data_IF_556563789133
#
_entry.id   IF_556563789133
#
_cell.length_a   1.000
_cell.length_b   1.000
_cell.length_c   1.000
_cell.angle_alpha   90.00
_cell.angle_beta   90.00
_cell.angle_gamma   90.00
#
_symmetry.space_group_name_H-M   'P 1'
#
loop_
_entity.id
_entity.type
_entity.pdbx_description
1 polymer ?
#
# COMPACT_ATOMS: atom_id res chain seq x y z
N UNK A 1 22.42 18.48 6.54
CA UNK A 1 23.01 17.90 5.85
C UNK A 1 22.29 17.62 4.41
N UNK A 2 22.48 17.80 2.95
CA UNK A 2 21.51 18.27 2.09
C UNK A 2 20.93 16.72 1.24
N UNK A 3 20.08 16.27 1.07
CA UNK A 3 19.41 15.33 0.12
C UNK A 3 19.74 15.53 -1.29
N UNK A 4 20.19 14.28 -1.96
CA UNK A 4 20.03 14.38 -3.60
C UNK A 4 19.08 14.54 -4.11
N UNK A 5 18.39 15.62 -4.72
CA UNK A 5 16.91 15.74 -5.36
C UNK A 5 16.38 14.24 -5.58
N UNK A 6 17.14 12.87 -6.16
CA UNK A 6 16.67 11.78 -6.25
C UNK A 6 16.36 10.79 -5.13
N UNK A 7 17.18 11.06 -4.08
CA UNK A 7 17.47 10.27 -2.57
C UNK A 7 16.42 10.93 -1.81
N UNK A 8 16.05 11.97 -1.83
CA UNK A 8 15.03 13.25 -1.22
C UNK A 8 13.39 12.61 -1.87
N UNK A 9 13.79 12.33 -3.39
CA UNK A 9 12.07 12.14 -3.68
C UNK A 9 11.87 10.59 -3.14
N UNK A 10 12.59 9.94 -3.39
CA UNK A 10 12.66 7.77 -2.65
C UNK A 10 12.47 8.11 -1.39
N UNK A 11 12.81 8.97 -0.34
CA UNK A 11 12.15 9.16 1.68
C UNK A 11 11.27 9.94 1.22
N UNK A 12 10.84 11.04 0.61
CA UNK A 12 9.52 11.12 0.26
C UNK A 12 8.18 10.48 0.20
N UNK A 13 8.58 9.40 -0.73
CA UNK A 13 7.87 8.15 -1.32
C UNK A 13 7.53 7.30 -0.21
N UNK A 14 8.94 6.80 0.59
CA UNK A 14 9.06 5.87 1.91
C UNK A 14 8.02 6.51 2.85
N UNK A 15 8.41 8.04 2.91
CA UNK A 15 7.51 9.31 4.19
C UNK A 15 5.87 8.58 4.51
N UNK A 16 5.53 8.86 2.73
CA UNK A 16 4.20 8.42 2.53
C UNK A 16 3.66 7.13 2.67
N UNK A 17 4.55 6.05 2.20
CA UNK A 17 3.99 4.64 3.18
C UNK A 17 3.99 4.33 4.77
N UNK A 18 5.29 5.42 5.36
CA UNK A 18 5.38 5.52 7.11
C UNK A 18 3.64 6.17 7.02
N UNK A 19 3.47 7.41 6.22
CA UNK A 19 2.09 7.75 6.65
C UNK A 19 0.50 7.35 6.52
N UNK A 20 1.06 6.40 5.92
CA UNK A 20 -0.09 5.21 5.40
C UNK A 20 -0.43 4.37 6.48
N UNK A 21 0.86 3.71 6.63
CA UNK A 21 0.73 2.81 7.79
C UNK A 21 0.21 3.62 9.15
N UNK A 22 0.91 4.84 9.46
CA UNK A 22 0.83 4.94 10.93
C UNK A 22 -0.75 5.44 10.96
N UNK A 23 -1.08 5.85 9.68
CA UNK A 23 -2.72 6.75 9.74
C UNK A 23 -3.53 5.39 10.05
N UNK A 24 -3.70 4.31 9.35
CA UNK A 24 -4.33 2.80 9.34
C UNK A 24 -3.53 2.59 10.73
N UNK A 25 -2.43 2.88 11.34
CA UNK A 25 -2.43 2.18 12.82
C UNK A 25 -3.45 3.15 13.88
N UNK A 26 -3.04 4.20 13.28
CA UNK A 26 -4.23 5.48 14.65
C UNK A 26 -5.22 4.85 13.99
N UNK A 27 -5.99 4.68 13.10
CA UNK A 27 -7.23 4.45 13.09
C UNK A 27 -7.90 3.66 13.38
N UNK A 28 -7.00 2.01 13.67
CA UNK A 28 -7.66 1.03 13.70
C UNK A 28 -7.78 1.35 15.27
N UNK A 29 -6.61 1.79 16.39
CA UNK A 29 -6.49 1.91 17.34
C UNK A 29 -7.77 2.92 18.03
N UNK A 30 -8.05 3.80 17.36
CA UNK A 30 -8.92 4.80 17.77
C UNK A 30 -10.90 3.94 17.28
N UNK A 31 -10.60 3.15 16.22
CA UNK A 31 -11.85 2.78 15.78
C UNK A 31 -12.66 1.41 16.81
N UNK A 32 -11.27 0.64 17.00
CA UNK A 32 -11.63 -0.64 16.86
C UNK A 32 -11.41 -0.89 18.59
N UNK A 33 -10.99 0.00 19.71
CA UNK A 33 -11.05 0.71 20.64
C UNK A 33 -12.04 1.04 21.15
N UNK A 34 -12.84 1.70 20.66
CA UNK A 34 -14.20 2.31 21.41
C UNK A 34 -15.63 1.29 20.57
N UNK A 35 -16.75 0.93 21.71
CA UNK A 35 -17.57 0.74 21.11
C UNK A 35 -19.05 1.32 20.02
N UNK A 36 -18.51 2.77 20.74
CA UNK A 36 -20.22 3.40 20.58
C UNK A 36 -19.23 4.24 19.34
N UNK A 37 -18.28 4.27 18.32
CA UNK A 37 -18.01 4.68 17.24
C UNK A 37 -18.93 4.53 15.89
N UNK A 38 -19.10 5.57 14.83
CA UNK A 38 -20.05 5.61 13.96
C UNK A 38 -19.64 4.80 12.99
N UNK A 39 -20.18 3.58 12.64
CA UNK A 39 -19.78 3.02 11.53
C UNK A 39 -19.79 3.34 10.14
N UNK A 40 -20.21 4.54 10.13
CA UNK A 40 -20.39 5.39 8.52
C UNK A 40 -19.38 5.84 8.55
N UNK A 41 -19.09 6.68 9.00
CA UNK A 41 -17.12 7.41 9.43
C UNK A 41 -16.43 7.16 9.33
N UNK A 42 -16.42 5.06 9.73
CA UNK A 42 -15.31 4.98 9.38
C UNK A 42 -14.31 4.55 8.21
N UNK A 43 -15.32 4.58 7.36
CA UNK A 43 -14.44 4.71 5.52
C UNK A 43 -13.88 5.67 5.95
N UNK A 44 -14.77 7.50 5.75
CA UNK A 44 -14.17 8.37 6.00
C UNK A 44 -13.11 8.83 7.03
N UNK A 45 -13.19 8.18 7.89
CA UNK A 45 -11.68 8.67 8.47
C UNK A 45 -10.58 8.07 8.57
N UNK A 46 -10.65 6.45 7.87
CA UNK A 46 -9.96 5.34 7.30
C UNK A 46 -9.22 6.17 6.14
N UNK A 47 -10.02 6.87 5.08
CA UNK A 47 -8.90 7.22 4.70
C UNK A 47 -8.33 9.08 4.83
N UNK A 48 -9.40 9.13 5.97
CA UNK A 48 -8.87 10.80 6.00
C UNK A 48 -7.89 10.26 7.07
N UNK A 49 -7.76 9.02 7.83
CA UNK A 49 -6.25 9.34 8.64
C UNK A 49 -5.49 8.61 7.52
N UNK A 50 -5.24 7.57 6.82
CA UNK A 50 -4.43 7.08 5.72
C UNK A 50 -4.19 7.95 4.95
N UNK A 51 -5.13 8.83 4.32
CA UNK A 51 -4.75 10.01 3.18
C UNK A 51 -3.81 10.98 3.47
N UNK A 52 -4.59 11.49 5.09
CA UNK A 52 -4.20 12.97 5.84
C UNK A 52 -2.55 12.42 6.68
N UNK A 53 -2.43 11.34 6.79
CA UNK A 53 -1.39 10.58 7.26
C UNK A 53 -0.19 10.26 6.16
N UNK A 54 -0.34 10.11 5.48
CA UNK A 54 0.47 9.99 4.35
C UNK A 54 1.10 11.71 3.55
N UNK A 55 -0.14 12.34 3.62
CA UNK A 55 -0.08 13.83 3.67
C UNK A 55 1.40 14.53 4.77
N UNK A 56 0.60 14.27 5.78
CA UNK A 56 1.22 15.14 6.59
C UNK A 56 2.77 14.58 6.70
N UNK A 57 2.81 13.39 6.86
CA UNK A 57 4.02 12.68 6.59
C UNK A 57 5.07 12.90 5.61
N UNK A 58 4.58 13.10 4.35
CA UNK A 58 5.12 13.80 3.21
C UNK A 58 5.58 15.10 3.56
N UNK A 59 4.83 16.07 3.43
CA UNK A 59 4.92 17.43 4.14
C UNK A 59 5.99 17.62 5.67
N UNK A 60 6.08 16.88 6.47
CA UNK A 60 6.72 17.04 7.91
C UNK A 60 8.48 16.92 7.24
N UNK A 61 8.32 15.37 6.60
CA UNK A 61 9.44 15.07 5.67
C UNK A 61 10.06 15.95 4.95
N UNK A 62 9.65 16.58 3.87
CA UNK A 62 9.94 18.19 2.96
C UNK A 62 10.40 19.28 3.74
N UNK A 63 9.58 19.50 4.98
CA UNK A 63 9.67 20.22 5.74
C UNK A 63 11.46 19.87 6.79
N UNK A 64 11.83 18.89 7.25
CA UNK A 64 12.49 18.35 7.82
C UNK A 64 13.96 18.43 7.24
N UNK A 65 14.08 18.40 6.01
CA UNK A 65 14.55 17.74 5.47
C UNK A 65 15.04 18.23 4.02
N UNK A 66 15.53 19.29 3.06
CA UNK A 66 15.68 19.67 2.20
C UNK A 66 16.33 19.33 1.33
N UNK A 67 16.03 19.78 -0.02
CA UNK A 67 16.92 18.58 -0.98
C UNK A 67 17.80 20.09 -1.58
N UNK A 68 19.08 19.36 -1.82
CA UNK A 68 20.22 19.75 -2.86
C UNK A 68 19.83 20.45 -4.04
N UNK A 69 19.81 22.15 -4.57
CA UNK A 69 19.52 22.40 -5.32
C UNK A 69 20.61 21.93 -6.82
N UNK A 70 20.29 21.28 -7.42
CA UNK A 70 21.62 21.00 -8.62
C UNK A 70 22.39 22.17 -9.57
N UNK A 71 21.90 23.30 -9.27
CA UNK A 71 22.54 24.56 -10.12
C UNK A 71 23.49 25.05 -8.85
N UNK A 72 22.91 25.38 -7.66
CA UNK A 72 23.43 26.20 -6.49
C UNK A 72 24.34 25.56 -5.67
N UNK A 73 23.66 23.85 -5.68
CA UNK A 73 24.13 23.19 -4.49
C UNK A 73 23.87 23.57 -3.19
N UNK A 74 23.38 24.35 -3.09
CA UNK A 74 22.64 24.90 -1.75
C UNK A 74 21.36 23.73 -0.74
N UNK A 75 21.38 23.97 0.21
CA UNK A 75 20.06 23.17 0.74
C UNK A 75 18.70 23.87 0.86
N UNK A 76 18.58 24.75 -0.17
CA UNK A 76 17.21 24.91 -0.15
C UNK A 76 16.00 25.11 -1.30
N UNK A 77 15.99 23.65 -1.53
CA UNK A 77 15.11 23.64 -3.12
C UNK A 77 13.99 22.90 -2.23
N UNK A 78 12.65 23.54 -2.27
CA UNK A 78 11.17 23.05 -1.61
C UNK A 78 10.36 22.97 -2.67
N UNK A 79 9.70 22.06 -2.27
CA UNK A 79 8.16 21.63 -3.83
C UNK A 79 7.27 22.65 -3.25
N UNK A 80 7.14 22.94 -4.45
CA UNK A 80 5.70 23.72 -4.71
C UNK A 80 4.27 23.15 -4.29
N UNK A 81 3.51 24.24 -3.90
CA UNK A 81 2.27 23.27 -2.70
C UNK A 81 1.21 23.17 -4.08
N UNK A 82 1.27 23.70 -5.42
CA UNK A 82 0.52 23.52 -6.47
C UNK A 82 1.16 22.30 -7.49
N UNK A 83 2.51 21.97 -7.74
CA UNK A 83 2.95 21.47 -8.14
C UNK A 83 4.26 20.67 -7.57
N UNK A 84 3.31 19.57 -7.01
CA UNK A 84 4.70 18.86 -5.74
C UNK A 84 5.78 18.33 -6.70
N UNK A 85 5.99 18.13 -7.88
CA UNK A 85 7.14 17.70 -8.61
C UNK A 85 8.00 19.30 -9.50
N UNK A 86 7.64 19.99 -8.87
CA UNK A 86 8.66 21.52 -9.40
C UNK A 86 9.11 22.11 -7.93
N UNK A 87 10.40 21.52 -8.31
CA UNK A 87 11.45 22.09 -7.00
C UNK A 87 11.84 23.61 -7.15
N UNK A 88 11.70 24.68 -6.54
CA UNK A 88 12.18 25.70 -6.29
C UNK A 88 13.22 26.41 -5.34
N UNK A 89 14.81 26.91 -5.68
CA UNK A 89 15.37 26.90 -5.11
C UNK A 89 15.30 28.15 -4.35
N UNK A 90 15.32 28.32 -2.79
CA UNK A 90 15.05 29.70 -2.20
C UNK A 90 16.63 30.42 -2.53
N UNK A 91 17.95 30.14 -2.79
CA UNK A 91 18.76 30.82 -2.95
C UNK A 91 19.01 31.55 -4.29
N UNK A 92 19.17 30.67 -5.19
CA UNK A 92 19.44 30.84 -6.55
C UNK A 92 17.85 31.81 -7.61
N UNK A 93 16.68 30.71 -6.85
CA UNK A 93 15.45 31.17 -7.68
C UNK A 93 15.19 29.91 -8.67
N UNK A 94 16.03 29.07 -8.99
CA UNK A 94 16.03 28.32 -10.41
C UNK A 94 14.92 27.09 -9.62
N UNK A 95 13.78 26.59 -10.87
CA UNK A 95 13.15 25.74 -10.48
C UNK A 95 13.46 25.13 -11.47
N UNK A 96 13.12 23.43 -10.80
CA UNK A 96 13.36 22.37 -11.31
C UNK A 96 12.70 21.37 -11.67
N UNK A 97 12.08 21.01 -12.34
CA UNK A 97 11.08 19.64 -12.44
C UNK A 97 11.50 18.29 -12.23
N UNK A 98 11.66 17.92 -10.91
CA UNK A 98 11.89 16.72 -10.41
C UNK A 98 11.49 15.45 -11.97
N UNK A 99 10.10 15.80 -12.19
CA UNK A 99 9.79 14.92 -12.84
C UNK A 99 10.22 14.49 -14.14
N UNK A 100 10.29 15.99 -14.94
CA UNK A 100 10.92 15.70 -16.09
C UNK A 100 12.68 15.50 -16.32
N UNK A 101 13.48 15.47 -15.05
CA UNK A 101 14.69 15.50 -14.24
C UNK A 101 14.90 14.09 -14.62
N UNK A 102 13.73 12.89 -14.07
CA UNK A 102 13.89 11.73 -13.82
C UNK A 102 13.82 11.70 -14.99
N UNK A 103 12.63 11.56 -15.83
CA UNK A 103 12.20 11.36 -17.09
C UNK A 103 13.09 10.91 -18.25
N UNK A 104 14.07 12.43 -18.39
CA UNK A 104 15.24 12.20 -19.18
C UNK A 104 16.24 11.06 -18.50
N UNK A 105 16.69 11.02 -17.20
CA UNK A 105 17.61 10.39 -16.89
C UNK A 105 17.14 8.76 -17.19
N UNK A 106 16.10 8.26 -16.75
CA UNK A 106 15.19 7.20 -17.28
C UNK A 106 15.36 7.29 -18.76
N UNK A 107 15.06 8.08 -19.93
CA UNK A 107 14.92 7.65 -21.31
C UNK A 107 17.14 7.63 -21.78
N UNK A 108 17.47 8.50 -20.70
CA UNK A 108 18.98 7.94 -20.71
C UNK A 108 19.50 6.94 -20.56
N UNK A 109 18.91 6.16 -19.09
CA UNK A 109 19.58 4.71 -18.70
C UNK A 109 18.65 3.87 -19.86
N UNK A 110 17.55 3.76 -20.20
CA UNK A 110 16.94 3.40 -21.50
C UNK A 110 17.93 2.84 -22.46
N UNK A 111 18.54 3.98 -22.70
CA UNK A 111 18.95 4.51 -24.14
C UNK A 111 20.98 3.38 -23.94
N UNK A 112 21.19 3.76 -22.63
CA UNK A 112 22.29 3.33 -22.07
C UNK A 112 22.50 1.93 -21.48
N UNK A 113 21.54 1.48 -21.26
CA UNK A 113 21.78 -0.06 -20.69
C UNK A 113 22.33 0.09 -19.19
N UNK A 114 21.84 1.05 -18.22
CA UNK A 114 22.92 1.21 -17.48
C UNK A 114 21.94 1.25 -15.78
N UNK A 115 22.56 0.04 -15.57
CA UNK A 115 21.69 -0.76 -14.24
C UNK A 115 21.36 0.33 -12.95
N UNK A 116 20.08 0.58 -12.80
CA UNK A 116 19.30 0.74 -11.62
C UNK A 116 18.45 -0.54 -10.88
N UNK A 117 19.61 -0.89 -10.60
CA UNK A 117 19.20 -2.32 -10.16
C UNK A 117 18.78 -2.09 -8.24
N UNK A 118 19.72 -1.52 -7.78
CA UNK A 118 19.00 -1.27 -6.19
C UNK A 118 17.92 -0.86 -5.40
N UNK A 119 17.46 0.08 -6.44
CA UNK A 119 15.85 0.78 -5.93
C UNK A 119 14.32 -0.03 -6.44
N UNK A 120 14.86 -0.94 -7.87
CA UNK A 120 13.41 -1.28 -7.95
C UNK A 120 13.40 -2.83 -7.46
N UNK A 121 13.78 -3.39 -6.65
CA UNK A 121 14.17 -4.76 -5.72
C UNK A 121 13.55 -4.52 -4.61
N UNK A 122 13.63 -3.32 -4.10
CA UNK A 122 13.09 -2.80 -2.36
C UNK A 122 11.97 -2.68 -2.42
N UNK A 123 11.69 -1.62 -3.58
CA UNK A 123 9.74 -1.93 -3.92
C UNK A 123 9.54 -3.00 -3.96
N UNK A 124 9.64 -3.77 -4.51
CA UNK A 124 9.38 -4.90 -4.81
C UNK A 124 9.38 -5.88 -3.43
N UNK A 125 10.30 -5.99 -3.00
CA UNK A 125 9.55 -6.73 -1.31
C UNK A 125 9.28 -6.27 -0.64
N UNK A 126 8.59 -4.37 -0.50
CA UNK A 126 7.80 -3.70 0.24
C UNK A 126 6.43 -4.12 0.11
N UNK A 127 5.88 -4.30 -1.47
CA UNK A 127 4.86 -5.21 -1.57
C UNK A 127 4.38 -6.31 -1.64
N UNK A 128 5.32 -7.34 -1.91
CA UNK A 128 5.37 -8.97 -1.63
C UNK A 128 4.82 -8.37 0.80
N UNK A 129 6.11 -8.23 1.12
CA UNK A 129 5.95 -7.99 2.65
C UNK A 129 4.54 -7.39 3.42
N UNK A 130 4.25 -6.14 2.69
CA UNK A 130 2.51 -5.64 2.68
C UNK A 130 1.54 -6.35 2.20
N UNK A 131 1.69 -7.03 1.45
CA UNK A 131 0.62 -8.43 0.63
C UNK A 131 0.55 -9.26 2.14
N UNK A 132 1.77 -9.88 2.07
CA UNK A 132 1.81 -11.10 3.02
C UNK A 132 1.13 -10.57 4.32
N UNK A 133 1.44 -9.68 4.62
CA UNK A 133 0.78 -8.66 6.49
C UNK A 133 -0.76 -8.60 6.41
N UNK A 134 -0.70 -8.16 5.16
CA UNK A 134 -2.81 -7.99 4.74
C UNK A 134 -3.51 -9.28 4.85
N UNK A 135 -2.74 -10.30 4.25
CA UNK A 135 -3.49 -11.22 3.80
C UNK A 135 -3.34 -12.47 5.39
N UNK A 136 -2.21 -12.17 5.99
CA UNK A 136 -2.48 -12.78 7.27
C UNK A 136 -3.38 -12.36 8.48
N UNK A 137 -3.35 -10.82 8.55
CA UNK A 137 -4.76 -10.16 8.81
C UNK A 137 -6.05 -11.07 8.17
N UNK A 138 -6.07 -10.99 7.33
CA UNK A 138 -7.55 -11.23 6.34
C UNK A 138 -7.38 -13.14 7.18
N UNK A 139 -6.84 -13.86 7.48
CA UNK A 139 -6.55 -15.39 7.75
C UNK A 139 -7.07 -14.97 9.38
N UNK A 140 -6.57 -14.33 10.02
CA UNK A 140 -6.91 -14.06 11.55
C UNK A 140 -8.24 -13.87 11.83
N UNK A 141 -8.69 -12.66 11.37
CA UNK A 141 -10.48 -12.40 10.94
C UNK A 141 -10.80 -13.77 10.38
N UNK A 142 -10.92 -14.29 9.96
CA UNK A 142 -11.47 -15.47 9.24
C UNK A 142 -11.44 -16.66 10.30
N UNK A 143 -10.57 -16.56 11.50
CA UNK A 143 -10.58 -17.88 12.27
C UNK A 143 -11.89 -17.59 13.38
N UNK A 144 -12.35 -16.65 13.48
CA UNK A 144 -13.32 -16.67 14.43
C UNK A 144 -14.79 -16.87 13.59
N UNK A 145 -14.92 -16.69 12.42
CA UNK A 145 -15.82 -16.55 11.57
C UNK A 145 -15.77 -18.10 11.10
N UNK A 146 -14.73 -19.05 10.97
CA UNK A 146 -14.49 -20.16 10.28
C UNK A 146 -14.75 -21.17 11.76
N UNK A 147 -14.73 -20.62 12.65
CA UNK A 147 -15.18 -21.31 14.17
C UNK A 147 -16.64 -20.80 14.68
N UNK A 148 -17.10 -19.60 14.00
CA UNK A 148 -18.78 -19.39 13.70
C UNK A 148 -19.26 -20.91 12.69
N UNK A 149 -18.84 -20.88 12.06
CA UNK A 149 -19.63 -21.55 10.97
C UNK A 149 -19.30 -22.99 11.00
N UNK A 150 -18.12 -23.29 11.89
CA UNK A 150 -18.67 -24.68 11.91
C UNK A 150 -19.31 -25.38 12.93
N UNK A 151 -18.73 -24.54 14.49
CA UNK A 151 -19.79 -25.17 15.36
C UNK A 151 -20.75 -24.77 15.97
N UNK A 152 -20.92 -23.19 15.18
CA UNK A 152 -22.28 -22.22 15.38
C UNK A 152 -23.37 -23.13 14.89
N UNK A 153 -24.59 -23.34 15.41
CA UNK A 153 -25.90 -23.52 15.41
C UNK A 153 -26.51 -22.18 14.57
N UNK A 154 -27.64 -22.76 13.38
CA UNK A 154 -28.46 -22.25 12.68
C UNK A 154 -29.79 -21.89 13.50
N UNK A 155 -30.59 -21.12 13.59
CA UNK A 155 -31.40 -20.61 14.10
C UNK A 155 -32.52 -19.84 13.17
N UNK A 156 -33.83 -20.08 12.74
CA UNK A 156 -34.68 -18.42 12.50
C UNK A 156 -34.69 -17.40 13.19
N UNK A 157 -34.43 -16.42 12.54
CA UNK A 157 -34.75 -15.01 12.96
C UNK A 157 -35.60 -14.28 12.57
N UNK A 158 -36.46 -13.56 12.81
CA UNK A 158 -36.97 -12.32 12.13
C UNK A 158 -36.83 -10.71 12.54
N UNK A 159 -36.70 -9.87 11.43
CA UNK A 159 -36.24 -8.31 11.67
C UNK A 159 -37.84 -7.88 12.07
N UNK A 160 -37.52 -7.94 12.90
CA UNK A 160 -38.88 -6.80 13.97
C UNK A 160 -39.34 -5.57 13.59
N UNK A 161 -37.74 -4.61 13.61
CA UNK A 161 -38.35 -3.48 13.05
C UNK A 161 -37.24 -3.14 12.36
N UNK A 162 -36.82 -1.75 11.48
CA UNK A 162 -36.06 -1.22 10.62
C UNK A 162 -36.31 0.17 11.27
N UNK A 163 -35.48 1.18 12.32
CA UNK A 163 -35.44 2.09 12.76
C UNK A 163 -34.64 3.25 11.48
N UNK A 164 -35.54 4.15 11.07
CA UNK A 164 -34.39 4.90 10.60
C UNK A 164 -34.34 6.48 10.74
N UNK A 165 -33.20 6.76 10.82
CA UNK A 165 -32.31 7.59 11.30
C UNK A 165 -32.17 8.71 10.18
N UNK A 166 -32.41 10.09 10.05
CA UNK A 166 -31.87 10.52 8.99
C UNK A 166 -31.38 11.71 9.67
N UNK A 167 -30.02 12.02 9.13
CA UNK A 167 -29.16 12.89 9.47
C UNK A 167 -28.48 13.67 8.59
N UNK A 168 -27.94 14.79 8.72
CA UNK A 168 -27.44 15.59 7.70
C UNK A 168 -25.85 15.28 7.85
N UNK A 169 -24.87 14.66 6.68
CA UNK A 169 -23.39 15.00 6.86
C UNK A 169 -22.80 16.64 6.72
N UNK A 170 -21.91 16.68 7.58
CA UNK A 170 -20.83 17.46 7.48
C UNK A 170 -21.06 19.26 6.36
N UNK A 171 -21.29 18.77 4.75
CA UNK A 171 -21.53 19.24 3.69
C UNK A 171 -22.86 19.41 3.89
N UNK A 172 -23.86 18.99 4.76
CA UNK A 172 -25.34 19.42 4.19
C UNK A 172 -26.09 18.53 3.77
N UNK A 173 -25.20 17.42 3.40
CA UNK A 173 -26.43 16.16 2.17
C UNK A 173 -27.05 15.49 3.26
N UNK A 174 -28.15 15.14 3.13
CA UNK A 174 -29.40 14.32 3.30
C UNK A 174 -28.76 12.88 3.66
N UNK A 175 -28.11 11.51 4.39
CA UNK A 175 -28.14 10.69 4.78
C UNK A 175 -28.65 9.89 5.69
N UNK A 176 -29.64 8.64 4.93
CA UNK A 176 -30.48 7.97 5.91
C UNK A 176 -29.76 6.86 6.44
N UNK A 177 -29.68 6.49 7.91
CA UNK A 177 -29.13 5.52 8.16
C UNK A 177 -30.06 4.79 8.85
N UNK A 178 -30.36 2.98 8.44
CA UNK A 178 -31.70 1.87 8.51
C UNK A 178 -30.90 1.28 9.56
N UNK A 179 -31.56 0.61 10.65
CA UNK A 179 -31.12 -0.14 11.79
C UNK A 179 -31.99 -1.31 12.34
N UNK A 180 -31.86 -2.44 11.74
CA UNK A 180 -32.22 -3.58 11.84
C UNK A 180 -32.57 -4.41 13.56
N UNK A 181 -33.32 -4.21 14.15
CA UNK A 181 -33.98 -4.80 15.57
C UNK A 181 -33.80 -6.48 14.97
N UNK A 182 -32.79 -7.38 14.68
CA UNK A 182 -33.27 -9.04 14.50
C UNK A 182 -33.33 -9.81 15.45
N UNK A 183 -34.86 -10.39 15.74
CA UNK A 183 -34.88 -11.14 16.98
C UNK A 183 -34.91 -12.68 16.78
N UNK A 184 -34.12 -13.58 17.32
CA UNK A 184 -34.20 -14.85 17.29
C UNK A 184 -34.17 -15.57 18.66
N UNK A 185 -34.91 -16.99 18.43
CA UNK A 185 -35.21 -17.79 19.65
C UNK A 185 -33.70 -18.49 20.02
N UNK A 186 -32.98 -19.26 20.99
CA UNK A 186 -32.43 -20.54 21.64
C UNK A 186 -33.23 -20.80 22.79
N UNK A 187 -33.47 -22.05 22.88
CA UNK A 187 -34.53 -22.76 23.60
C UNK A 187 -35.78 -21.81 23.62
N UNK A 188 -36.33 -21.59 25.02
CA UNK A 188 -37.26 -20.74 25.08
C UNK A 188 -36.82 -19.12 25.78
N UNK A 189 -35.67 -18.26 25.39
CA UNK A 189 -34.82 -17.39 25.50
C UNK A 189 -34.87 -17.10 24.48
N UNK A 190 -35.39 -15.38 24.54
CA UNK A 190 -35.35 -14.16 23.04
C UNK A 190 -34.14 -13.36 23.25
N UNK A 191 -33.28 -13.52 22.14
CA UNK A 191 -32.47 -12.66 21.84
C UNK A 191 -32.47 -11.74 20.37
N UNK A 192 -31.78 -10.70 21.03
CA UNK A 192 -32.14 -9.62 19.99
C UNK A 192 -30.49 -9.45 19.04
N UNK A 193 -30.49 -9.09 18.03
CA UNK A 193 -29.20 -8.65 17.10
C UNK A 193 -29.65 -7.23 16.82
N UNK A 194 -28.80 -6.16 16.66
CA UNK A 194 -28.86 -5.41 16.09
C UNK A 194 -28.03 -4.74 14.72
N UNK A 195 -28.52 -4.52 13.87
CA UNK A 195 -27.63 -4.45 12.83
C UNK A 195 -27.84 -3.18 11.71
N UNK A 196 -26.81 -2.06 11.95
CA UNK A 196 -27.08 -0.90 10.67
C UNK A 196 -26.02 -1.24 9.41
N UNK A 197 -27.01 -0.18 8.23
CA UNK A 197 -26.54 -0.30 7.21
C UNK A 197 -27.15 1.48 6.90
N UNK A 198 -25.89 2.35 5.88
CA UNK A 198 -26.76 3.15 5.44
C UNK A 198 -26.52 3.23 3.91
N UNK A 199 -28.12 4.09 3.32
CA UNK A 199 -28.31 4.06 2.28
C UNK A 199 -28.08 5.51 1.44
N UNK A 200 -27.52 5.85 0.42
CA UNK A 200 -27.24 6.80 -0.10
C UNK A 200 -28.78 7.24 -0.53
N UNK A 201 -29.03 8.23 -0.57
CA UNK A 201 -30.28 9.00 -0.85
C UNK A 201 -30.87 8.82 -2.38
N UNK A 202 -29.91 8.50 -3.26
CA UNK A 202 -30.70 8.52 -4.62
C UNK A 202 -30.03 7.05 -5.45
N UNK A 203 -29.67 5.96 -4.23
CA UNK A 203 -28.70 4.99 -5.36
C UNK A 203 -30.13 4.04 -4.01
N UNK A 204 -30.13 2.49 -5.43
CA UNK A 204 -30.75 1.19 -4.93
C UNK A 204 -29.95 0.66 -4.06
N UNK A 205 -30.67 -0.20 -3.01
CA UNK A 205 -30.15 -0.31 -1.64
C UNK A 205 -28.54 -1.56 -1.87
N UNK A 206 -27.51 -0.78 -1.87
CA UNK A 206 -26.55 -1.69 -1.95
C UNK A 206 -26.13 -2.68 -0.57
N UNK A 207 -26.58 -3.85 -1.23
CA UNK A 207 -26.62 -4.86 0.03
C UNK A 207 -26.02 -5.02 1.01
N UNK A 208 -26.65 -5.19 2.83
CA UNK A 208 -27.71 -6.08 2.77
C UNK A 208 -28.71 -4.77 2.98
N UNK A 209 -30.04 -5.63 2.48
CA UNK A 209 -30.97 -5.05 2.31
C UNK A 209 -32.76 -4.94 3.47
N UNK A 210 -32.51 -5.05 4.53
CA UNK A 210 -33.68 -5.76 5.15
C UNK A 210 -35.01 -4.99 5.38
N UNK A 211 -35.93 -5.82 5.20
CA UNK A 211 -37.34 -5.61 5.66
C UNK A 211 -38.32 -5.70 6.90
N UNK A 212 -38.69 -5.38 7.47
CA UNK A 212 -39.78 -5.46 8.42
C UNK A 212 -40.36 -6.87 8.38
N UNK A 213 -40.22 -7.83 9.31
CA UNK A 213 -40.97 -9.32 9.30
C UNK A 213 -40.09 -10.05 8.15
N UNK A 214 -39.50 -9.93 7.29
CA UNK A 214 -38.31 -10.57 6.71
C UNK A 214 -38.16 -11.76 7.82
N UNK A 215 -38.31 -13.15 7.21
CA UNK A 215 -37.30 -14.22 7.69
C UNK A 215 -35.86 -14.32 7.23
N UNK A 216 -35.07 -14.46 8.80
CA UNK A 216 -33.50 -14.60 8.14
C UNK A 216 -32.79 -16.16 9.62
N UNK A 217 -31.83 -16.16 8.79
CA UNK A 217 -31.25 -17.33 9.56
C UNK A 217 -30.05 -16.65 10.18
N UNK A 218 -29.71 -17.02 11.79
CA UNK A 218 -28.78 -16.10 12.33
C UNK A 218 -28.35 -17.97 12.80
N UNK A 219 -26.46 -17.62 12.64
CA UNK A 219 -25.83 -18.41 13.25
C UNK A 219 -25.50 -17.89 14.66
N UNK A 220 -25.48 -18.76 15.73
CA UNK A 220 -24.56 -18.40 16.83
C UNK A 220 -23.59 -19.59 17.84
N UNK A 221 -22.78 -19.49 18.75
CA UNK A 221 -22.16 -20.45 19.31
C UNK A 221 -22.95 -20.65 20.04
N UNK A 222 -23.17 -22.00 20.94
CA UNK A 222 -24.37 -22.50 21.97
C UNK A 222 -23.81 -22.31 23.69
N UNK A 223 -22.50 -21.92 23.52
CA UNK A 223 -21.60 -21.98 24.97
C UNK A 223 -21.73 -19.75 25.21
N UNK A 224 -22.04 -19.52 23.81
CA UNK A 224 -22.20 -18.05 23.77
C UNK A 224 -23.62 -17.45 22.90
N UNK A 225 -24.77 -17.80 23.33
CA UNK A 225 -25.38 -17.20 22.13
C UNK A 225 -25.49 -15.63 22.24
N UNK A 226 -25.17 -14.76 23.02
CA UNK A 226 -24.94 -13.31 22.50
C UNK A 226 -24.07 -12.78 21.50
N UNK A 227 -23.23 -14.10 20.81
CA UNK A 227 -22.21 -13.45 19.61
C UNK A 227 -23.24 -14.17 18.47
N UNK A 228 -24.37 -13.85 18.13
CA UNK A 228 -25.14 -14.30 17.23
C UNK A 228 -24.35 -13.22 15.93
N UNK A 229 -24.53 -14.10 14.89
CA UNK A 229 -24.45 -13.19 12.87
C UNK A 229 -25.51 -13.76 12.44
N UNK A 230 -25.70 -13.10 11.68
CA UNK A 230 -26.27 -13.12 10.85
C UNK A 230 -25.69 -13.75 9.24
N UNK A 231 -26.56 -15.29 8.91
CA UNK A 231 -25.76 -16.81 8.11
C UNK A 231 -26.25 -16.18 6.81
N UNK A 232 -25.24 -15.19 6.70
CA UNK A 232 -25.19 -14.27 5.12
C UNK A 232 -23.12 -14.31 5.47
N UNK A 233 -23.22 -15.10 3.34
CA UNK A 233 -21.63 -15.46 3.31
C UNK A 233 -20.73 -13.87 3.07
N UNK A 234 -21.09 -12.98 3.15
CA UNK A 234 -20.52 -11.65 2.88
C UNK A 234 -20.59 -11.00 3.88
N UNK A 235 -21.41 -11.45 5.46
CA UNK A 235 -21.13 -11.08 6.72
C UNK A 235 -20.63 -11.77 7.23
N UNK A 236 -20.21 -13.32 7.25
CA UNK A 236 -19.66 -14.20 7.72
C UNK A 236 -17.86 -13.56 7.15
N UNK A 237 -17.94 -13.82 5.37
CA UNK A 237 -16.55 -13.56 5.63
C UNK A 237 -16.19 -12.97 4.21
N UNK A 238 -17.01 -11.28 4.30
CA UNK A 238 -17.03 -10.39 3.43
C UNK A 238 -15.79 -9.45 3.96
N UNK A 239 -15.29 -9.30 5.36
CA UNK A 239 -14.43 -8.46 5.90
C UNK A 239 -12.88 -8.89 5.72
N UNK A 240 -13.02 -10.42 6.09
CA UNK A 240 -11.62 -11.59 6.10
C UNK A 240 -11.32 -11.72 4.23
N UNK A 241 -12.32 -11.74 3.77
CA UNK A 241 -12.37 -11.72 2.12
C UNK A 241 -11.64 -10.64 1.55
N UNK A 242 -12.23 -9.12 1.64
CA UNK A 242 -11.86 -8.35 1.01
C UNK A 242 -9.88 -7.85 2.00
N UNK A 243 -9.86 -8.10 2.91
CA UNK A 243 -7.90 -8.22 3.51
C UNK A 243 -7.26 -9.27 2.68
N UNK A 244 -8.02 -10.84 2.38
CA UNK A 244 -7.09 -11.61 2.07
C UNK A 244 -6.89 -11.60 0.32
N UNK A 245 -8.15 -10.74 -0.34
CA UNK A 245 -8.01 -10.33 -1.67
C UNK A 245 -7.04 -9.25 -1.85
N UNK A 246 -7.06 -7.87 -1.22
CA UNK A 246 -6.10 -7.33 -1.09
C UNK A 246 -4.64 -7.90 -1.00
N UNK A 247 -4.48 -8.86 -0.07
CA UNK A 247 -3.56 -8.87 0.47
C UNK A 247 -2.27 -9.96 -0.78
N UNK A 248 -3.56 -10.39 -1.45
CA UNK A 248 -3.31 -11.34 -2.77
C UNK A 248 -2.75 -10.21 -3.76
N UNK A 249 -3.34 -9.35 -3.82
CA UNK A 249 -3.12 -8.61 -4.99
C UNK A 249 -1.50 -7.98 -4.95
N UNK A 250 -1.57 -7.22 -3.72
CA UNK A 250 -0.33 -6.66 -3.62
C UNK A 250 0.99 -8.21 -3.75
N UNK A 251 0.77 -9.17 -3.15
CA UNK A 251 2.16 -10.17 -2.96
C UNK A 251 1.78 -10.13 -4.28
N UNK A 252 1.07 -10.61 -5.19
CA UNK A 252 0.67 -11.35 -6.72
C UNK A 252 2.00 -9.66 -7.26
N UNK A 253 1.50 -8.57 -7.00
CA UNK A 253 1.59 -7.65 -7.83
C UNK A 253 3.70 -7.34 -7.61
N UNK A 254 3.72 -7.89 -6.08
CA UNK A 254 5.66 -7.98 -5.97
C UNK A 254 5.96 -9.22 -6.45
N UNK A 255 5.51 -10.12 -6.33
CA UNK A 255 6.08 -10.90 -7.24
C UNK A 255 6.05 -10.98 -8.64
N UNK A 256 5.30 -10.90 -9.39
CA UNK A 256 5.44 -10.23 -10.84
C UNK A 256 7.03 -9.74 -11.33
N UNK A 257 6.67 -8.35 -10.63
CA UNK A 257 7.67 -7.46 -10.47
C UNK A 257 9.22 -8.02 -10.21
N UNK A 258 9.09 -8.99 -9.18
CA UNK A 258 10.70 -9.61 -8.77
C UNK A 258 11.16 -10.71 -10.06
N UNK A 259 10.12 -12.01 -10.32
CA UNK A 259 10.26 -12.35 -11.59
C UNK A 259 9.70 -11.39 -13.16
N UNK A 260 9.85 -10.79 -13.48
CA UNK A 260 10.06 -9.61 -14.70
C UNK A 260 11.45 -9.11 -14.64
N UNK A 261 12.14 -8.49 -13.30
CA UNK A 261 13.57 -8.42 -13.27
C UNK A 261 14.25 -9.96 -13.21
N UNK A 262 14.00 -10.74 -12.31
CA UNK A 262 15.02 -12.04 -12.99
C UNK A 262 15.14 -12.73 -14.26
N UNK A 263 13.81 -12.28 -15.31
CA UNK A 263 13.88 -12.82 -16.58
C UNK A 263 14.65 -11.58 -17.24
N UNK A 264 15.25 -10.75 -17.22
CA UNK A 264 15.78 -9.66 -17.73
C UNK A 264 17.38 -10.69 -17.90
N UNK A 265 18.03 -11.07 -19.02
CA UNK A 265 18.76 -11.90 -19.33
C UNK A 265 20.10 -11.44 -18.36
N UNK A 266 21.20 -11.65 -17.63
CA UNK A 266 21.90 -11.26 -16.85
C UNK A 266 22.96 -10.30 -17.74
N UNK A 267 23.08 -8.85 -17.65
CA UNK A 267 24.11 -8.60 -18.96
C UNK A 267 25.77 -8.96 -18.93
N UNK A 268 25.79 -9.98 -18.46
CA UNK A 268 26.99 -10.57 -18.61
C UNK A 268 27.28 -11.41 -20.13
N UNK A 269 26.39 -11.82 -20.92
CA UNK A 269 26.22 -11.63 -22.27
C UNK A 269 27.08 -10.65 -22.64
N UNK A 270 26.26 -9.52 -22.88
CA UNK A 270 26.49 -8.07 -23.11
C UNK A 270 28.01 -7.52 -22.98
N UNK A 271 28.47 -8.05 -21.59
CA UNK A 271 29.71 -7.40 -21.08
C UNK A 271 30.79 -8.76 -21.69
N UNK A 272 30.35 -9.96 -22.55
CA UNK A 272 31.14 -10.66 -23.24
C UNK A 272 31.98 -10.05 -24.49
N UNK A 273 30.53 -9.85 -25.18
CA UNK A 273 30.64 -9.39 -26.24
C UNK A 273 31.24 -7.62 -26.04
N UNK A 274 31.32 -7.20 -25.38
CA UNK A 274 31.79 -5.57 -24.90
C UNK A 274 33.02 -6.01 -24.67
N UNK A 275 33.83 -7.06 -24.12
CA UNK A 275 35.51 -7.79 -23.79
C UNK A 275 35.77 -8.46 -24.86
N UNK A 276 35.34 -9.11 -25.70
CA UNK A 276 35.71 -9.40 -27.26
C UNK A 276 35.37 -8.43 -27.99
N UNK A 277 34.96 -7.43 -28.23
CA UNK A 277 35.28 -6.20 -28.86
C UNK A 277 36.43 -5.37 -28.78
N UNK A 278 36.73 -5.14 -27.37
CA UNK A 278 37.57 -4.76 -26.04
C UNK A 278 38.65 -5.58 -26.66
N UNK A 279 38.97 -6.82 -27.14
CA UNK A 279 40.38 -7.57 -27.20
C UNK A 279 40.48 -7.43 -28.24
N UNK A 280 39.51 -7.32 -29.70
CA UNK A 280 39.94 -7.30 -31.26
C UNK A 280 39.99 -5.59 -31.48
N UNK A 281 39.90 -4.92 -30.80
CA UNK A 281 40.32 -3.36 -30.72
C UNK A 281 41.72 -3.49 -30.36
N UNK A 282 42.40 -3.65 -29.30
CA UNK A 282 43.55 -3.72 -28.71
C UNK A 282 44.36 -4.08 -29.60
N UNK A 283 45.49 -3.68 -30.40
CA UNK A 283 46.35 -3.73 -31.04
C UNK A 283 47.21 -5.05 -30.84
N UNK A 284 47.52 -6.42 -31.18
CA UNK A 284 48.50 -7.09 -30.84
C UNK A 284 49.92 -6.81 -30.37
N UNK A 285 49.78 -6.71 -28.97
CA UNK A 285 51.16 -6.06 -28.40
C UNK A 285 52.44 -5.20 -29.27
N UNK A 286 53.04 -4.85 -29.88
CA UNK A 286 53.93 -4.78 -30.43
C UNK A 286 54.91 -5.48 -29.99
N UNK A 287 55.50 -6.47 -30.89
CA UNK A 287 56.62 -7.04 -29.91
C UNK A 287 57.32 -6.29 -28.53
N UNK A 288 57.55 -6.82 -27.47
CA UNK A 288 58.56 -7.28 -26.57
C UNK A 288 59.64 -7.49 -27.00
N UNK A 289 60.55 -6.59 -27.76
CA UNK A 289 61.90 -6.60 -28.22
C UNK A 289 62.37 -6.95 -26.60
N UNK A 290 62.74 -8.22 -26.14
CA UNK A 290 63.72 -8.72 -25.50
C UNK A 290 65.34 -8.32 -25.86
N UNK A 291 65.66 -7.00 -25.41
CA UNK A 291 66.93 -6.17 -25.70
C UNK A 291 67.54 -7.66 -25.21
N UNK A 292 68.24 -8.73 -25.66
CA UNK A 292 69.35 -9.11 -25.05
C UNK A 292 70.22 -8.28 -24.94
N UNK A 293 70.67 -7.86 -23.74
CA UNK A 293 72.03 -6.84 -23.47
C UNK A 293 73.04 -8.30 -23.48
N UNK A 294 73.95 -8.49 -24.02
CA UNK A 294 75.18 -9.26 -23.82
C UNK A 294 76.15 -8.19 -23.48
N UNK A 295 76.47 -8.63 -22.15
CA UNK A 295 77.22 -8.07 -21.36
C UNK A 295 78.81 -9.01 -22.18
N UNK A 296 79.84 -7.82 -22.60
CA UNK A 296 81.18 -8.20 -22.83
C UNK A 296 81.65 -9.06 -21.76
N UNK A 297 82.27 -10.13 -21.90
CA UNK A 297 83.20 -10.76 -20.82
C UNK A 297 84.66 -10.51 -21.27
N UNK A 298 85.52 -9.73 -20.53
CA UNK A 298 86.55 -10.04 -20.53
C UNK A 298 87.35 -11.04 -20.74
N UNK A 299 88.04 -11.02 -21.78
CA UNK A 299 89.13 -12.38 -22.14
C UNK A 299 90.59 -11.80 -21.57
N UNK A 300 90.96 -12.67 -19.55
CA UNK A 300 92.54 -12.30 -20.12
C UNK A 300 92.89 -13.78 -20.14
#
# INVERSE_FOLDING_TARGET
MALRLTSHLYARVGASFVGFFGGGTVFTLLFFGKTDSPIYLVPFWFFGLILGGTYLAQLAFSLAFPAACPECRAAAARPTLRKPTLYVCRSCGAATDSARAMMIRQLAMLRLGTQQDEGESFLAWVFVFVGIGTLALGIWLAQDEIHLARNGTSTEAIVLRVEQKSSRDQKGKPETRHTAVVQYHVDEVRYTLTRGWSVPDTGGCMWPCYHQGEPLKVIYLPGAPGRAKIHSPAELFGVAGMFSGAGLLFAGIGVLIIRHQRQRPPQRESWKEMRDLIAEIRPPAAGASRGSARTPRDDK
#
